data_IF_228278314129
#
_entry.id   IF_228278314129
#
_cell.length_a   1.000
_cell.length_b   1.000
_cell.length_c   1.000
_cell.angle_alpha   90.00
_cell.angle_beta   90.00
_cell.angle_gamma   90.00
#
_symmetry.space_group_name_H-M   'P 1'
#
loop_
_entity.id
_entity.type
_entity.pdbx_description
1 polymer ?
#
# COMPACT_ATOMS: atom_id res chain seq x y z
N UNK A 1 3.06 -20.69 -11.52
CA UNK A 1 2.60 -20.46 -10.07
C UNK A 1 4.05 -20.99 -9.06
N UNK A 2 4.62 -20.16 -8.81
CA UNK A 2 5.75 -20.47 -8.05
C UNK A 2 5.47 -19.84 -6.23
N UNK A 3 5.08 -20.55 -5.66
CA UNK A 3 4.79 -20.18 -3.91
C UNK A 3 6.27 -19.92 -3.73
N UNK A 4 6.95 -19.33 -3.60
CA UNK A 4 8.18 -19.25 -3.04
C UNK A 4 7.85 -18.62 -1.25
N UNK A 5 7.23 -19.42 -0.85
CA UNK A 5 7.14 -19.41 0.41
C UNK A 5 8.20 -18.77 1.50
N UNK A 6 8.29 -17.64 1.68
CA UNK A 6 8.78 -16.37 2.41
C UNK A 6 9.53 -17.10 3.99
N UNK A 7 10.27 -17.25 3.90
CA UNK A 7 10.23 -18.30 5.34
C UNK A 7 9.59 -16.88 6.46
N UNK A 8 8.84 -17.88 6.89
CA UNK A 8 8.19 -16.50 8.71
C UNK A 8 9.44 -16.75 9.68
N UNK A 9 10.20 -15.76 9.26
CA UNK A 9 10.34 -15.03 10.41
C UNK A 9 9.62 -14.37 11.46
N UNK A 10 9.05 -15.56 12.40
CA UNK A 10 7.70 -14.67 13.42
C UNK A 10 8.17 -14.18 14.52
N UNK A 11 9.44 -13.15 14.88
CA UNK A 11 9.76 -12.91 15.66
C UNK A 11 10.24 -11.78 16.00
N UNK A 12 9.94 -10.93 14.72
CA UNK A 12 10.36 -9.28 15.05
C UNK A 12 9.17 -9.02 13.94
N UNK A 13 8.03 -8.37 14.82
CA UNK A 13 6.93 -7.67 14.10
C UNK A 13 7.33 -6.19 13.95
N UNK A 14 8.21 -5.36 14.49
CA UNK A 14 8.51 -4.21 14.75
C UNK A 14 9.34 -4.05 13.38
N UNK A 15 8.66 -2.71 12.43
CA UNK A 15 9.19 -1.77 11.26
C UNK A 15 10.79 -1.62 11.56
N UNK A 16 11.65 -1.71 10.89
CA UNK A 16 11.41 -1.65 9.17
C UNK A 16 10.91 -2.62 8.61
N UNK A 17 9.84 -2.58 7.84
CA UNK A 17 9.52 -4.11 7.06
C UNK A 17 10.15 -4.42 5.45
N UNK A 18 10.22 -5.60 5.42
CA UNK A 18 11.47 -5.95 4.56
C UNK A 18 9.88 -5.38 2.99
N UNK A 19 8.79 -5.09 2.80
CA UNK A 19 8.01 -5.62 2.06
C UNK A 19 6.51 -5.11 2.87
N UNK A 20 5.70 -4.55 1.49
CA UNK A 20 4.25 -4.38 1.98
C UNK A 20 3.17 -5.31 2.78
N UNK A 21 3.57 -6.67 2.02
CA UNK A 21 3.17 -8.05 2.29
C UNK A 21 3.48 -8.20 4.34
N UNK A 22 4.83 -8.00 4.18
CA UNK A 22 5.32 -7.97 5.69
C UNK A 22 4.59 -7.17 6.67
N UNK A 23 4.64 -6.23 6.49
CA UNK A 23 3.94 -5.24 7.09
C UNK A 23 2.24 -5.27 7.13
N UNK A 24 1.77 -5.55 6.19
CA UNK A 24 0.14 -6.22 6.42
C UNK A 24 -0.07 -7.45 7.34
N UNK A 25 0.92 -8.33 7.54
CA UNK A 25 0.91 -9.65 8.36
C UNK A 25 0.89 -9.17 9.39
N UNK A 26 2.03 -8.24 9.76
CA UNK A 26 2.29 -7.75 10.96
C UNK A 26 0.92 -6.69 11.62
N UNK A 27 0.06 -6.13 10.84
CA UNK A 27 -1.07 -4.70 11.76
C UNK A 27 -2.00 -6.18 11.54
N UNK A 28 -2.15 -7.32 10.82
CA UNK A 28 -3.25 -8.09 11.06
C UNK A 28 -3.07 -9.11 12.16
N UNK A 29 -2.18 -9.48 12.63
CA UNK A 29 -1.70 -10.06 13.74
C UNK A 29 -2.09 -9.39 15.41
N UNK A 30 -2.00 -7.79 14.79
CA UNK A 30 -2.74 -6.89 16.01
C UNK A 30 -3.88 -6.84 15.74
N UNK A 31 -4.69 -7.12 15.01
CA UNK A 31 -5.79 -7.60 14.74
C UNK A 31 -6.86 -5.73 14.31
N UNK A 32 -5.85 -5.14 14.01
CA UNK A 32 -6.59 -4.04 13.15
C UNK A 32 -6.89 -3.64 11.50
N UNK A 33 -7.00 -5.01 10.96
CA UNK A 33 -7.24 -5.26 9.59
C UNK A 33 -8.89 -5.88 9.75
N UNK A 34 -9.53 -4.76 8.70
CA UNK A 34 -11.01 -5.74 8.15
C UNK A 34 -10.41 -6.09 6.77
N UNK A 35 -10.62 -7.67 6.66
CA UNK A 35 -11.03 -8.14 5.46
C UNK A 35 -12.41 -8.49 4.52
N UNK A 36 -12.75 -8.03 3.72
CA UNK A 36 -13.68 -8.10 2.77
C UNK A 36 -13.66 -9.17 1.40
N UNK A 37 -14.55 -10.16 1.65
CA UNK A 37 -14.05 -11.06 0.29
C UNK A 37 -14.79 -10.33 -0.95
N UNK A 38 -15.51 -9.54 -0.83
CA UNK A 38 -16.28 -8.95 -2.22
C UNK A 38 -16.45 -8.12 -2.05
N UNK A 39 -16.49 -6.87 -3.08
CA UNK A 39 -17.34 -5.68 -2.72
C UNK A 39 -17.62 -5.16 -4.33
N UNK A 40 -18.53 -4.44 -4.51
CA UNK A 40 -19.02 -3.71 -5.56
C UNK A 40 -18.80 -2.57 -5.63
N UNK A 41 -17.26 -2.07 -6.37
CA UNK A 41 -16.71 -0.50 -6.66
C UNK A 41 -17.43 -0.20 -7.53
N UNK A 42 -18.68 -0.73 -8.79
CA UNK A 42 -19.61 0.42 -9.89
C UNK A 42 -20.62 0.99 -9.01
N UNK A 43 -20.85 0.22 -7.56
CA UNK A 43 -21.68 0.11 -7.22
C UNK A 43 -20.97 1.60 -5.66
N UNK A 44 -19.58 1.94 -5.55
CA UNK A 44 -19.10 2.58 -4.60
C UNK A 44 -19.08 2.04 -3.37
N UNK A 45 -19.76 0.99 -3.47
CA UNK A 45 -19.44 0.00 -1.84
C UNK A 45 -18.64 0.38 -1.12
N UNK A 46 -16.64 0.19 -2.11
CA UNK A 46 -15.68 -0.15 -1.15
C UNK A 46 -15.33 1.91 -0.87
N UNK A 47 -15.79 2.51 -1.35
CA UNK A 47 -15.23 3.84 -0.89
C UNK A 47 -16.46 4.66 0.12
N UNK A 48 -18.13 4.42 -0.20
CA UNK A 48 -18.98 4.88 1.32
C UNK A 48 -18.61 3.41 2.46
N UNK A 49 -17.83 2.22 2.82
CA UNK A 49 -17.22 1.78 3.36
C UNK A 49 -16.45 2.39 3.87
N UNK A 50 -15.55 2.72 3.30
CA UNK A 50 -14.18 3.52 3.92
C UNK A 50 -14.90 5.01 4.60
N UNK A 51 -15.62 5.84 4.17
CA UNK A 51 -16.01 6.92 4.46
C UNK A 51 -16.59 6.47 5.80
N UNK A 52 -17.57 5.48 5.52
CA UNK A 52 -18.20 5.19 7.58
C UNK A 52 -17.25 4.43 8.14
N UNK A 53 -16.33 4.10 8.02
CA UNK A 53 -15.05 3.63 8.67
C UNK A 53 -14.16 5.04 9.11
N UNK A 54 -14.35 5.88 8.45
CA UNK A 54 -13.45 7.20 9.22
C UNK A 54 -14.31 7.86 10.15
N UNK A 55 -15.98 8.01 9.20
CA UNK A 55 -16.76 8.44 10.61
C UNK A 55 -17.16 7.78 11.86
N UNK A 56 -17.05 6.49 12.22
CA UNK A 56 -17.07 6.06 13.15
C UNK A 56 -15.62 6.49 14.03
N UNK A 57 -14.76 5.83 13.63
CA UNK A 57 -13.02 5.61 14.48
C UNK A 57 -12.39 7.05 13.99
N UNK A 58 -12.74 8.31 12.92
CA UNK A 58 -11.88 9.77 12.89
C UNK A 58 -10.57 8.97 11.80
N UNK A 59 -9.91 10.16 11.73
CA UNK A 59 -8.80 9.71 10.62
C UNK A 59 -7.54 9.34 11.34
N UNK A 60 -7.06 8.98 12.57
CA UNK A 60 -5.63 8.36 13.80
C UNK A 60 -6.38 7.28 14.01
N UNK A 61 -7.89 6.50 13.72
CA UNK A 61 -8.52 5.50 14.11
C UNK A 61 -9.37 4.70 13.16
N UNK A 62 -9.34 4.70 11.75
CA UNK A 62 -9.66 3.70 11.32
C UNK A 62 -9.18 3.06 10.58
N UNK A 63 -9.32 1.38 10.86
CA UNK A 63 -8.63 0.29 10.57
C UNK A 63 -8.30 0.27 9.46
N UNK A 64 -7.03 -0.80 8.83
CA UNK A 64 -6.51 -0.88 7.30
C UNK A 64 -7.91 -1.72 6.57
N UNK A 65 -8.11 -1.85 5.44
CA UNK A 65 -9.18 -2.36 4.41
C UNK A 65 -8.58 -3.47 3.44
N UNK A 66 -8.21 -5.19 3.68
CA UNK A 66 -7.95 -5.71 2.35
C UNK A 66 -9.51 -6.23 1.72
N UNK A 67 -9.36 -6.19 0.72
CA UNK A 67 -10.42 -6.67 -0.35
C UNK A 67 -9.95 -7.89 -1.15
N UNK A 68 -10.62 -8.95 -0.84
CA UNK A 68 -10.02 -10.07 -1.65
C UNK A 68 -10.37 -9.86 -3.35
N UNK A 69 -11.27 -9.86 -3.46
CA UNK A 69 -12.34 -9.33 -5.11
C UNK A 69 -13.17 -8.27 -4.93
N UNK A 70 -12.85 -7.61 -5.99
CA UNK A 70 -13.95 -6.61 -6.38
C UNK A 70 -14.41 -6.32 -7.27
N UNK A 71 -15.58 -6.11 -7.54
CA UNK A 71 -16.17 -5.19 -9.10
C UNK A 71 -16.02 -4.09 -9.50
N UNK A 72 -15.75 -4.31 -10.88
CA UNK A 72 -15.00 -3.39 -11.53
C UNK A 72 -15.26 -2.57 -12.92
N UNK A 73 -15.67 -2.08 -13.97
CA UNK A 73 -16.59 -1.90 -15.01
C UNK A 73 -17.34 -3.42 -15.36
N UNK A 74 -18.06 -3.93 -14.49
CA UNK A 74 -19.14 -5.01 -14.65
C UNK A 74 -18.22 -6.24 -14.42
N UNK A 75 -16.92 -6.58 -14.52
CA UNK A 75 -16.36 -7.68 -14.18
C UNK A 75 -15.60 -7.18 -12.86
N UNK A 76 -15.58 -8.87 -11.87
CA UNK A 76 -15.06 -9.15 -10.85
C UNK A 76 -13.65 -9.18 -11.00
N UNK A 77 -12.89 -8.53 -10.24
CA UNK A 77 -11.15 -8.63 -10.58
C UNK A 77 -10.33 -8.73 -9.08
N UNK A 78 -9.78 -10.53 -9.56
CA UNK A 78 -8.98 -10.53 -7.80
C UNK A 78 -8.20 -9.58 -7.73
N UNK A 79 -8.12 -9.83 -6.36
CA UNK A 79 -6.81 -8.58 -5.17
C UNK A 79 -5.62 -9.43 -4.77
N UNK A 80 -5.12 -9.42 -3.74
CA UNK A 80 -5.22 -8.05 -2.93
C UNK A 80 -5.53 -6.85 -3.37
N UNK A 81 -6.65 -6.15 -2.61
CA UNK A 81 -6.53 -4.84 -2.33
C UNK A 81 -6.38 -3.89 -1.05
N UNK A 82 -5.50 -3.35 -1.07
CA UNK A 82 -5.07 -2.78 0.23
C UNK A 82 -5.44 -0.70 0.62
N UNK A 83 -6.45 -0.75 1.04
CA UNK A 83 -7.42 0.63 1.26
C UNK A 83 -6.80 1.02 3.11
N UNK A 84 -6.37 2.08 3.18
CA UNK A 84 -6.62 2.60 4.71
C UNK A 84 -5.23 2.07 5.39
N UNK A 85 -4.46 1.81 4.51
CA UNK A 85 -3.00 1.04 5.51
C UNK A 85 -2.63 2.13 6.68
N UNK A 86 -1.84 2.79 6.37
CA UNK A 86 -2.06 4.09 7.51
C UNK A 86 -2.89 4.62 8.50
N UNK A 87 -4.41 4.01 8.15
CA UNK A 87 -5.57 4.88 8.82
C UNK A 87 -5.77 5.04 10.31
N UNK A 88 -4.86 4.12 10.83
CA UNK A 88 -4.30 4.46 12.69
C UNK A 88 -3.20 4.80 12.41
N UNK A 89 -3.08 5.40 13.70
CA UNK A 89 -1.54 6.03 13.86
C UNK A 89 -0.29 5.53 14.23
N UNK A 90 -1.41 3.73 14.72
CA UNK A 90 -0.68 2.77 15.46
C UNK A 90 0.19 2.22 14.15
N UNK A 91 -0.43 1.93 13.56
CA UNK A 91 -0.28 1.24 11.50
C UNK A 91 1.25 2.38 11.51
N UNK A 92 1.14 3.57 11.39
CA UNK A 92 2.10 4.17 10.74
C UNK A 92 3.47 4.13 11.99
N UNK A 93 3.00 4.17 13.19
CA UNK A 93 4.32 4.07 14.46
C UNK A 93 5.06 2.55 14.00
N UNK A 94 4.07 1.66 13.93
CA UNK A 94 4.45 0.26 13.14
C UNK A 94 5.54 0.46 12.12
N UNK A 95 4.93 0.55 11.29
CA UNK A 95 5.69 0.61 9.78
C UNK A 95 7.14 1.78 9.85
N UNK A 96 6.82 2.73 10.54
CA UNK A 96 8.26 3.49 10.59
C UNK A 96 9.03 2.38 11.97
N UNK A 97 8.68 1.61 12.73
CA UNK A 97 9.75 0.58 13.49
C UNK A 97 9.52 1.59 14.85
N UNK A 98 8.59 1.92 15.53
CA UNK A 98 8.12 2.10 16.86
C UNK A 98 7.80 0.89 17.69
N UNK A 99 8.70 0.60 18.28
CA UNK A 99 8.66 -0.68 19.41
C UNK A 99 6.93 -0.65 19.81
N UNK A 100 6.57 -2.17 19.57
CA UNK A 100 5.42 -2.70 19.70
C UNK A 100 4.45 -2.46 21.07
N UNK A 101 5.35 -2.44 22.25
CA UNK A 101 5.42 -2.59 23.58
C UNK A 101 4.89 -0.97 24.13
N UNK A 102 5.65 0.07 22.83
CA UNK A 102 5.29 1.26 23.12
C UNK A 102 4.13 2.18 22.34
N UNK A 103 3.50 1.66 21.76
CA UNK A 103 1.81 1.56 20.94
C UNK A 103 0.90 1.01 21.95
N UNK A 104 -0.03 2.29 22.22
CA UNK A 104 -1.43 1.86 22.68
C UNK A 104 -1.96 1.89 21.89
N UNK A 105 -2.95 0.83 22.20
CA UNK A 105 -4.40 0.90 21.36
C UNK A 105 -5.41 1.65 21.56
N UNK A 106 -5.76 2.45 20.89
CA UNK A 106 -7.07 3.73 21.15
C UNK A 106 -6.23 5.19 21.18
N UNK A 107 -5.00 4.92 22.19
CA UNK A 107 -4.08 6.11 22.46
C UNK A 107 -3.81 7.10 21.23
N UNK A 108 -4.58 7.41 19.94
CA UNK A 108 -4.17 7.66 18.39
C UNK A 108 -2.99 8.65 18.47
N UNK A 109 -3.57 10.02 19.91
CA UNK A 109 -2.42 11.06 19.36
C UNK A 109 -1.01 10.45 20.26
N UNK A 110 -0.83 9.87 21.00
CA UNK A 110 0.16 9.16 21.77
C UNK A 110 1.03 8.47 20.34
N UNK A 111 0.01 7.34 20.00
CA UNK A 111 0.80 6.71 18.62
C UNK A 111 1.58 7.52 17.85
N UNK A 112 0.59 8.33 17.17
CA UNK A 112 1.09 9.44 16.53
C UNK A 112 2.24 10.19 17.17
N UNK A 113 2.47 10.55 18.00
CA UNK A 113 3.46 11.28 19.01
C UNK A 113 5.13 10.32 18.36
N UNK A 114 4.49 9.12 18.78
CA UNK A 114 5.86 8.37 18.91
C UNK A 114 6.39 8.27 17.52
N UNK A 115 5.85 8.23 16.68
CA UNK A 115 5.66 8.07 15.22
C UNK A 115 6.23 9.57 14.73
N UNK A 116 5.97 10.86 14.97
CA UNK A 116 6.70 11.45 14.75
C UNK A 116 7.81 11.94 15.14
N UNK A 117 8.26 11.41 16.46
CA UNK A 117 9.47 11.75 16.91
C UNK A 117 10.72 10.54 16.34
N UNK A 118 10.32 9.32 16.06
CA UNK A 118 11.09 7.87 15.45
C UNK A 118 11.11 8.85 13.87
N UNK A 119 10.48 9.69 13.28
CA UNK A 119 10.82 10.00 12.15
C UNK A 119 11.84 11.15 11.87
N UNK A 120 11.33 12.15 13.08
CA UNK A 120 12.59 13.17 13.71
C UNK A 120 13.61 12.87 13.88
N UNK A 121 14.08 11.07 14.54
CA UNK A 121 15.50 11.13 14.47
C UNK A 121 15.90 9.90 13.11
N UNK A 122 15.18 9.69 12.72
CA UNK A 122 15.52 9.51 11.28
C UNK A 122 15.74 10.65 9.97
N UNK A 123 15.44 11.78 10.51
CA UNK A 123 15.78 13.10 9.28
C UNK A 123 17.18 13.25 9.09
N UNK A 124 18.03 12.43 10.59
CA UNK A 124 19.49 12.39 10.54
C UNK A 124 20.11 11.37 9.46
N UNK A 125 19.25 10.70 8.61
CA UNK A 125 19.71 9.26 8.14
C UNK A 125 20.86 9.84 7.27
N UNK A 126 22.06 8.82 7.07
CA UNK A 126 22.93 8.88 6.28
C UNK A 126 22.59 8.04 5.05
N UNK A 127 22.47 8.69 4.03
CA UNK A 127 22.19 7.98 2.98
C UNK A 127 22.96 6.72 2.63
N UNK A 128 21.80 5.34 2.83
CA UNK A 128 22.40 3.90 2.20
C UNK A 128 22.98 3.87 1.29
N UNK A 129 23.93 3.64 1.00
CA UNK A 129 24.22 3.03 -0.21
C UNK A 129 22.90 2.05 -1.26
N UNK A 130 22.90 1.56 -2.38
CA UNK A 130 22.41 1.47 -3.17
C UNK A 130 23.58 -0.26 -3.66
N UNK A 131 22.94 -1.51 -3.31
CA UNK A 131 23.47 -2.34 -4.12
C UNK A 131 22.65 -2.78 -5.19
N UNK A 132 23.44 -3.00 -6.25
CA UNK A 132 23.15 -3.74 -7.66
C UNK A 132 22.85 -5.29 -7.81
N UNK A 133 21.64 -5.36 -8.15
CA UNK A 133 21.58 -6.65 -8.04
C UNK A 133 21.36 -7.58 -9.37
N UNK A 134 21.81 -8.69 -9.61
CA UNK A 134 21.65 -8.93 -11.21
C UNK A 134 20.01 -9.00 -11.27
N UNK A 135 19.33 -9.29 -12.56
CA UNK A 135 18.30 -8.95 -13.79
C UNK A 135 17.40 -10.71 -13.26
N UNK A 136 17.73 -11.62 -12.70
CA UNK A 136 17.36 -13.06 -12.71
C UNK A 136 17.39 -12.82 -11.14
N UNK A 137 17.99 -12.50 -10.27
CA UNK A 137 17.80 -12.12 -8.93
C UNK A 137 16.62 -11.10 -8.65
N UNK A 138 16.42 -10.57 -8.95
CA UNK A 138 15.37 -8.94 -8.74
C UNK A 138 13.91 -9.88 -8.87
N UNK A 139 12.93 -9.20 -7.55
CA UNK A 139 11.88 -10.08 -7.53
C UNK A 139 10.84 -9.57 -8.51
N UNK A 140 10.83 -7.84 -9.15
CA UNK A 140 10.42 -7.02 -9.92
C UNK A 140 10.48 -7.76 -11.19
N UNK A 141 11.22 -8.93 -11.43
CA UNK A 141 11.52 -9.46 -12.56
C UNK A 141 10.75 -10.72 -13.14
N UNK A 142 10.31 -11.17 -12.05
CA UNK A 142 9.36 -12.58 -11.71
C UNK A 142 8.32 -12.35 -12.89
N UNK A 143 7.69 -11.52 -12.97
CA UNK A 143 6.86 -11.30 -14.22
C UNK A 143 6.87 -10.00 -14.82
N UNK A 144 7.04 -10.46 -16.48
CA UNK A 144 7.86 -9.59 -17.26
C UNK A 144 6.51 -9.54 -18.56
N UNK A 145 5.50 -8.74 -18.41
CA UNK A 145 4.42 -8.36 -19.56
C UNK A 145 5.07 -7.57 -20.57
N UNK A 146 4.70 -8.30 -22.11
CA UNK A 146 5.50 -7.16 -22.78
C UNK A 146 4.24 -7.00 -23.74
N UNK A 147 4.01 -5.66 -24.92
CA UNK A 147 3.88 -5.97 -26.48
C UNK A 147 2.15 -5.98 -25.33
N UNK A 148 1.43 -6.67 -26.61
CA UNK A 148 0.14 -7.33 -26.34
C UNK A 148 -0.58 -8.09 -25.13
N UNK A 149 0.83 -8.45 -24.30
CA UNK A 149 0.26 -9.21 -22.98
C UNK A 149 0.00 -8.25 -21.72
N UNK A 150 0.74 -6.50 -22.19
CA UNK A 150 0.08 -5.79 -21.42
C UNK A 150 -1.22 -5.24 -21.34
N UNK A 151 -2.29 -5.56 -20.35
CA UNK A 151 -3.70 -4.70 -19.80
C UNK A 151 -3.17 -4.21 -18.90
N UNK A 152 -3.38 -2.69 -18.04
CA UNK A 152 -3.30 -2.25 -17.26
C UNK A 152 -5.13 -2.02 -16.55
N UNK A 153 -6.11 -2.56 -17.38
CA UNK A 153 -7.19 -2.78 -16.94
C UNK A 153 -7.56 -4.06 -16.27
N UNK A 154 -6.52 -4.90 -16.61
CA UNK A 154 -6.66 -6.61 -15.23
C UNK A 154 -6.36 -6.14 -13.77
N UNK A 155 -5.55 -5.21 -13.58
CA UNK A 155 -5.32 -4.69 -12.07
C UNK A 155 -6.68 -4.27 -11.36
N UNK A 156 -6.08 -4.55 -10.40
CA UNK A 156 -7.92 -3.89 -9.47
C UNK A 156 -7.89 -2.45 -9.66
N UNK A 157 -7.22 -1.78 -10.13
CA UNK A 157 -7.00 0.24 -9.82
C UNK A 157 -8.31 0.84 -10.07
N UNK A 158 -9.33 1.06 -9.28
CA UNK A 158 -10.21 1.72 -8.68
C UNK A 158 -10.69 3.45 -9.42
N UNK A 159 -11.91 3.67 -9.58
CA UNK A 159 -12.21 4.75 -9.78
C UNK A 159 -12.72 5.04 -8.04
N UNK A 160 -12.17 6.17 -7.47
CA UNK A 160 -12.53 5.87 -6.17
C UNK A 160 -13.94 6.88 -5.46
N UNK A 161 -14.18 8.29 -6.63
CA UNK A 161 -15.20 8.54 -6.20
C UNK A 161 -15.79 9.17 -7.83
N UNK A 162 -17.11 9.43 -7.50
CA UNK A 162 -18.21 9.22 -8.72
C UNK A 162 -17.56 11.09 -9.78
N UNK A 163 -17.28 11.77 -9.10
CA UNK A 163 -16.57 12.90 -9.54
C UNK A 163 -15.38 12.63 -10.12
N UNK A 164 -14.79 11.41 -9.81
CA UNK A 164 -13.10 11.32 -10.96
C UNK A 164 -13.27 10.75 -12.24
N UNK A 165 -12.45 11.04 -12.81
CA UNK A 165 -12.73 11.04 -14.61
C UNK A 165 -11.68 9.64 -14.76
N UNK A 166 -13.05 8.55 -14.37
CA UNK A 166 -12.44 7.15 -14.30
C UNK A 166 -11.62 6.51 -13.12
N UNK A 167 -10.57 5.54 -13.73
CA UNK A 167 -9.83 4.93 -12.62
C UNK A 167 -8.39 5.23 -13.06
N UNK A 168 -7.52 5.09 -11.45
CA UNK A 168 -6.25 5.64 -11.14
C UNK A 168 -5.83 5.13 -10.13
N UNK A 169 -4.36 5.06 -10.62
CA UNK A 169 -3.34 4.50 -10.09
C UNK A 169 -2.87 5.59 -8.90
N UNK A 170 -3.24 5.81 -7.82
CA UNK A 170 -3.48 6.25 -7.00
C UNK A 170 -1.74 6.99 -5.93
N UNK A 171 -1.05 4.94 -5.94
CA UNK A 171 0.33 5.78 -5.08
C UNK A 171 1.32 5.16 -6.75
N UNK A 172 1.39 5.62 -6.96
CA UNK A 172 2.45 5.83 -9.01
C UNK A 172 3.82 6.15 -8.25
N UNK A 173 4.86 5.66 -8.09
CA UNK A 173 6.33 5.53 -8.02
C UNK A 173 7.00 5.92 -9.90
N UNK A 174 6.92 7.58 -10.11
CA UNK A 174 7.80 7.48 -11.62
C UNK A 174 9.25 7.57 -10.89
N UNK A 175 9.74 6.94 -11.63
CA UNK A 175 11.85 7.15 -11.55
C UNK A 175 11.86 7.64 -12.84
N UNK A 176 12.99 8.70 -12.83
CA UNK A 176 13.27 9.91 -14.11
C UNK A 176 14.89 9.30 -13.52
N UNK A 177 15.32 9.41 -14.53
CA UNK A 177 17.10 9.68 -14.60
C UNK A 177 17.35 10.84 -15.74
N UNK A 178 17.92 11.94 -14.97
CA UNK A 178 18.55 13.47 -15.47
C UNK A 178 20.16 13.07 -15.95
N UNK A 179 20.73 13.18 -16.74
CA UNK A 179 22.13 13.33 -17.04
C UNK A 179 23.27 13.39 -15.97
N UNK A 180 22.53 14.56 -15.48
CA UNK A 180 23.30 15.54 -14.62
C UNK A 180 22.99 15.61 -13.32
N UNK A 181 21.79 15.50 -13.45
CA UNK A 181 21.17 15.59 -11.94
C UNK A 181 20.77 13.91 -11.17
N UNK A 182 20.86 13.04 -11.97
CA UNK A 182 20.80 11.32 -11.48
C UNK A 182 19.39 11.47 -11.32
N UNK A 183 18.91 10.37 -10.68
CA UNK A 183 17.79 9.42 -10.53
C UNK A 183 16.82 10.39 -9.32
N UNK A 184 15.94 10.62 -9.81
CA UNK A 184 14.57 11.14 -8.86
C UNK A 184 13.69 10.11 -8.80
N UNK A 185 12.92 10.09 -8.00
CA UNK A 185 11.26 9.47 -7.84
C UNK A 185 10.51 10.52 -6.86
N UNK A 186 9.05 10.27 -7.66
CA UNK A 186 8.49 11.28 -7.64
C UNK A 186 7.00 10.22 -7.63
N UNK A 187 6.17 10.58 -6.46
CA UNK A 187 5.15 9.56 -6.53
C UNK A 187 3.77 10.77 -7.20
N UNK A 188 3.27 10.25 -8.12
CA UNK A 188 1.52 10.77 -8.87
C UNK A 188 0.89 9.83 -8.89
N UNK A 189 -0.20 10.61 -8.92
CA UNK A 189 -1.44 9.94 -9.58
C UNK A 189 -1.88 9.69 -11.02
N UNK A 190 -1.77 8.84 -11.18
CA UNK A 190 -1.72 8.68 -12.67
C UNK A 190 -3.16 8.09 -13.46
N UNK A 191 -3.91 8.50 -14.43
CA UNK A 191 -5.29 8.17 -14.72
C UNK A 191 -4.72 7.24 -15.96
N UNK A 192 -5.73 6.13 -15.73
CA UNK A 192 -5.97 5.04 -16.80
C UNK A 192 -6.59 5.28 -17.92
N UNK A 193 -6.40 5.43 -19.17
CA UNK A 193 -7.38 5.85 -20.17
C UNK A 193 -7.01 4.52 -20.96
N UNK A 194 -6.76 4.02 -20.67
CA UNK A 194 -7.25 2.15 -21.74
C UNK A 194 -5.93 1.53 -21.24
N UNK A 195 -6.09 0.03 -21.89
CA UNK A 195 -5.39 -0.96 -21.81
C UNK A 195 -3.70 -0.81 -21.69
N UNK A 196 -3.21 0.11 -22.06
CA UNK A 196 -1.53 0.29 -22.34
C UNK A 196 -1.47 1.91 -22.55
N UNK A 197 -2.43 2.85 -21.73
CA UNK A 197 -2.50 4.38 -22.07
C UNK A 197 -2.65 4.52 -20.18
N UNK A 198 -1.69 5.20 -19.83
CA UNK A 198 -1.95 6.29 -19.11
C UNK A 198 -1.18 7.49 -18.79
N UNK A 199 -2.26 8.57 -17.51
CA UNK A 199 -1.85 9.91 -18.29
C UNK A 199 -1.91 10.94 -16.44
#
# INVERSE_FOLDING_TARGET
>A
MVKKALKKNSNNVTGPYDSLRHYMEAIETHGNVIRIKEIDQDAYELTGFIYKLLDKHGWLGAPSVIVEKIKISGEWVDGPIIINQYGMAGHEAMAIGVPLDEIKKGEHLHNYKKALNKMMEMGDITPIETTEIDKADAPSKDVILKEDEINILDFPFIQTNPGDNGRFINTGNLITVDPEQGRNVGTYRMQIKGPRKIG
#
